data_IF_325671545235
#
_entry.id   IF_325671545235
#
_cell.length_a   1.000
_cell.length_b   1.000
_cell.length_c   1.000
_cell.angle_alpha   90.00
_cell.angle_beta   90.00
_cell.angle_gamma   90.00
#
_symmetry.space_group_name_H-M   'P 1'
#
loop_
_entity.id
_entity.type
_entity.pdbx_description
1 polymer ?
#
# COMPACT_ATOMS: atom_id res chain seq x y z
N UNK A 1 26.65 59.23 -58.33
CA UNK A 1 26.43 59.70 -57.12
C UNK A 1 26.33 58.32 -56.03
N UNK A 2 24.78 57.52 -56.94
CA UNK A 2 25.03 56.48 -56.61
C UNK A 2 25.58 55.20 -56.55
N UNK A 3 26.03 55.13 -57.70
CA UNK A 3 27.43 53.76 -57.74
C UNK A 3 28.64 54.12 -56.94
N UNK A 4 28.89 54.98 -56.32
CA UNK A 4 29.88 55.26 -55.16
C UNK A 4 29.51 55.27 -53.91
N UNK A 5 28.36 54.85 -53.94
CA UNK A 5 27.75 54.97 -52.46
C UNK A 5 27.48 53.16 -52.70
N UNK A 6 26.69 52.79 -53.47
CA UNK A 6 26.80 51.00 -53.92
C UNK A 6 28.18 50.55 -53.56
N UNK A 7 29.08 51.27 -54.22
CA UNK A 7 30.60 50.40 -53.98
C UNK A 7 31.05 50.77 -52.45
N UNK A 8 30.85 51.50 -51.73
CA UNK A 8 30.76 51.77 -49.93
C UNK A 8 30.30 50.70 -49.45
N UNK A 9 28.83 50.61 -49.56
CA UNK A 9 28.17 49.68 -48.92
C UNK A 9 28.25 47.99 -49.53
N UNK A 10 29.35 47.79 -50.26
CA UNK A 10 29.39 46.33 -50.97
C UNK A 10 30.75 45.47 -50.21
N UNK A 11 31.29 46.32 -48.93
CA UNK A 11 32.12 45.21 -47.81
C UNK A 11 30.36 44.98 -46.80
N UNK A 12 30.16 46.22 -46.64
CA UNK A 12 29.16 45.19 -45.48
C UNK A 12 27.98 44.68 -46.19
N UNK A 13 27.34 44.32 -47.29
CA UNK A 13 26.70 43.23 -48.05
C UNK A 13 27.22 41.88 -47.98
N UNK A 14 28.37 42.31 -48.06
CA UNK A 14 29.55 40.87 -48.30
C UNK A 14 29.30 40.20 -46.79
N UNK A 15 29.67 41.20 -45.96
CA UNK A 15 30.22 40.53 -44.26
C UNK A 15 28.12 40.09 -44.40
N UNK A 16 27.34 41.04 -43.81
CA UNK A 16 25.72 40.43 -44.44
C UNK A 16 25.29 39.50 -44.27
N UNK A 17 25.61 38.86 -45.76
CA UNK A 17 25.73 37.81 -46.60
C UNK A 17 26.22 36.38 -45.94
N UNK A 18 27.62 36.75 -45.31
CA UNK A 18 28.45 35.90 -45.09
C UNK A 18 27.42 35.41 -43.32
N UNK A 19 27.01 36.60 -42.52
CA UNK A 19 26.41 36.60 -41.41
C UNK A 19 25.08 35.77 -41.50
N UNK A 20 24.53 35.78 -42.51
CA UNK A 20 23.29 35.67 -42.39
C UNK A 20 23.44 33.88 -43.13
N UNK A 21 24.15 33.47 -43.68
CA UNK A 21 24.91 32.49 -44.70
C UNK A 21 25.14 31.57 -43.36
N UNK A 22 25.70 32.27 -42.43
CA UNK A 22 26.28 31.42 -41.51
C UNK A 22 25.10 31.34 -40.08
N UNK A 23 24.53 31.85 -39.62
CA UNK A 23 23.26 31.74 -38.73
C UNK A 23 22.69 30.70 -39.45
N UNK A 24 21.86 30.77 -41.31
CA UNK A 24 21.01 29.78 -41.47
C UNK A 24 21.42 28.87 -40.91
N UNK A 25 23.16 28.31 -41.56
CA UNK A 25 23.37 27.52 -41.28
C UNK A 25 23.98 26.39 -39.71
N UNK A 26 24.19 27.50 -38.66
CA UNK A 26 24.10 26.81 -37.28
C UNK A 26 22.45 26.98 -36.86
N UNK A 27 21.54 27.32 -37.68
CA UNK A 27 20.14 26.99 -37.19
C UNK A 27 19.24 26.36 -38.07
N UNK A 28 20.24 26.23 -39.23
CA UNK A 28 19.79 24.61 -39.46
C UNK A 28 20.29 23.53 -39.50
N UNK A 29 21.33 23.37 -38.98
CA UNK A 29 22.46 22.14 -38.59
C UNK A 29 21.09 21.48 -37.46
N UNK A 30 21.29 22.51 -36.19
CA UNK A 30 20.60 22.16 -34.92
C UNK A 30 19.03 21.35 -35.38
N UNK A 31 18.88 21.71 -35.78
CA UNK A 31 17.57 21.28 -36.13
C UNK A 31 17.76 19.70 -37.30
N UNK A 32 18.34 19.00 -37.07
CA UNK A 32 18.55 17.10 -37.49
C UNK A 32 18.44 16.41 -36.55
N UNK A 33 18.35 15.55 -36.86
CA UNK A 33 18.32 13.79 -35.84
C UNK A 33 20.08 14.41 -35.41
N UNK A 34 20.19 14.61 -34.46
CA UNK A 34 21.67 14.72 -33.72
C UNK A 34 21.94 13.71 -32.89
N UNK A 35 22.60 12.44 -33.61
CA UNK A 35 23.03 11.43 -32.50
C UNK A 35 24.41 11.42 -31.76
N UNK A 36 24.40 11.57 -30.48
CA UNK A 36 25.76 11.94 -29.70
C UNK A 36 26.04 10.54 -29.11
N UNK A 37 27.50 10.05 -29.77
CA UNK A 37 27.85 8.95 -29.62
C UNK A 37 28.59 8.60 -28.44
N UNK A 38 28.85 9.09 -27.18
CA UNK A 38 28.74 8.79 -26.21
C UNK A 38 28.08 9.60 -24.66
N UNK A 39 28.50 10.79 -24.42
CA UNK A 39 27.97 10.99 -23.37
C UNK A 39 27.63 13.09 -23.62
N UNK A 40 26.37 13.18 -22.78
CA UNK A 40 25.80 14.49 -22.73
C UNK A 40 25.92 15.01 -21.74
N UNK A 41 27.09 15.93 -20.89
CA UNK A 41 27.15 16.64 -19.89
C UNK A 41 26.45 18.03 -20.26
N UNK A 42 25.82 18.08 -19.24
CA UNK A 42 25.06 19.46 -19.00
C UNK A 42 25.20 20.23 -17.52
N UNK A 43 25.80 21.83 -17.65
CA UNK A 43 25.71 22.43 -16.15
C UNK A 43 24.41 23.03 -15.96
N UNK A 44 23.59 22.31 -15.97
CA UNK A 44 21.69 22.47 -15.61
C UNK A 44 21.06 21.26 -16.36
N UNK A 45 19.88 21.77 -15.87
CA UNK A 45 18.56 20.16 -16.33
C UNK A 45 18.74 20.05 -17.82
N UNK A 46 18.82 18.58 -18.36
CA UNK A 46 18.48 18.26 -19.31
C UNK A 46 16.94 18.00 -19.99
N UNK A 47 16.51 18.89 -20.23
CA UNK A 47 15.21 18.93 -20.88
C UNK A 47 14.63 18.09 -22.25
N UNK A 48 14.15 17.14 -22.18
CA UNK A 48 13.73 15.96 -23.37
C UNK A 48 12.55 16.60 -23.74
N UNK A 49 12.21 16.93 -24.64
CA UNK A 49 11.19 17.54 -25.22
C UNK A 49 11.01 17.07 -26.55
N UNK A 50 9.29 16.57 -26.73
CA UNK A 50 9.19 16.04 -28.36
C UNK A 50 8.24 16.84 -29.16
N UNK A 51 8.20 17.14 -30.17
CA UNK A 51 7.01 17.26 -31.07
C UNK A 51 5.57 16.98 -31.74
N UNK A 52 6.22 15.74 -30.68
CA UNK A 52 4.85 14.70 -31.33
C UNK A 52 3.93 13.91 -29.82
N UNK A 53 3.05 13.52 -29.53
CA UNK A 53 2.12 13.00 -28.48
C UNK A 53 2.93 12.07 -27.49
N UNK A 54 4.05 11.61 -28.25
CA UNK A 54 5.19 10.62 -27.53
C UNK A 54 6.36 10.82 -27.50
N UNK A 55 6.89 11.83 -26.37
CA UNK A 55 8.10 12.47 -25.87
C UNK A 55 8.90 10.82 -25.21
N UNK A 56 9.50 9.89 -25.27
CA UNK A 56 9.72 8.97 -24.47
C UNK A 56 11.20 9.14 -24.62
N UNK A 57 11.35 8.94 -23.13
CA UNK A 57 13.27 8.86 -22.87
C UNK A 57 13.09 7.29 -22.43
N UNK A 58 13.81 6.01 -23.30
CA UNK A 58 14.37 4.84 -23.59
C UNK A 58 15.66 4.60 -23.34
N UNK A 59 15.67 3.68 -22.27
CA UNK A 59 17.28 3.14 -21.93
C UNK A 59 16.95 1.74 -22.25
N UNK A 60 18.43 0.99 -23.29
CA UNK A 60 18.33 -0.30 -23.19
C UNK A 60 19.27 -0.92 -22.12
N UNK A 61 19.49 -0.18 -20.85
CA UNK A 61 20.60 -0.95 -20.17
C UNK A 61 20.07 -0.41 -18.69
N UNK A 62 20.27 0.85 -17.88
CA UNK A 62 19.84 1.33 -16.97
C UNK A 62 19.42 2.60 -17.34
N UNK A 63 18.69 3.17 -15.60
CA UNK A 63 18.58 4.54 -15.73
C UNK A 63 18.80 4.91 -14.40
N UNK A 64 20.44 5.85 -14.46
CA UNK A 64 20.66 5.89 -12.86
C UNK A 64 20.18 7.92 -12.53
N UNK A 65 19.25 7.65 -11.40
CA UNK A 65 19.19 9.39 -10.73
C UNK A 65 19.64 9.38 -9.81
N UNK A 66 20.38 10.83 -9.77
CA UNK A 66 21.28 11.06 -8.60
C UNK A 66 22.17 10.31 -8.31
N UNK A 67 22.49 10.89 -6.91
CA UNK A 67 24.29 10.59 -7.06
C UNK A 67 24.72 8.84 -6.79
N UNK A 68 25.90 8.54 -7.14
CA UNK A 68 26.21 6.95 -6.73
C UNK A 68 26.05 6.73 -5.60
N UNK A 69 25.29 5.24 -5.55
CA UNK A 69 25.29 4.64 -4.41
C UNK A 69 25.68 3.06 -4.48
N UNK A 70 25.41 2.40 -3.23
CA UNK A 70 25.36 1.34 -3.22
C UNK A 70 25.07 0.50 -4.15
N UNK A 71 25.24 -0.76 -5.13
CA UNK A 71 23.98 -1.33 -5.60
C UNK A 71 23.31 -2.18 -4.96
N UNK A 72 22.07 -2.42 -4.83
CA UNK A 72 21.29 -3.66 -3.99
C UNK A 72 22.05 -4.70 -4.65
N UNK A 73 21.65 -5.98 -3.97
CA UNK A 73 22.23 -7.16 -4.47
C UNK A 73 21.18 -8.20 -5.11
N UNK A 74 21.51 -8.17 -6.40
CA UNK A 74 21.41 -8.67 -7.63
C UNK A 74 20.96 -7.72 -8.67
N UNK A 75 21.51 -6.60 -8.84
CA UNK A 75 21.82 -5.58 -9.94
C UNK A 75 22.34 -5.99 -10.87
N UNK A 76 22.05 -6.05 -12.44
CA UNK A 76 23.29 -6.45 -12.86
C UNK A 76 23.67 -5.00 -14.04
N UNK A 77 22.91 -4.19 -13.99
CA UNK A 77 22.80 -2.87 -15.00
C UNK A 77 22.75 -3.28 -16.69
N UNK A 78 22.19 -4.93 -16.52
CA UNK A 78 22.40 -4.90 -18.01
C UNK A 78 20.82 -5.32 -18.57
N UNK A 79 19.87 -5.34 -17.62
CA UNK A 79 18.48 -5.52 -18.11
C UNK A 79 17.21 -4.87 -17.82
N UNK A 80 17.47 -3.50 -17.54
CA UNK A 80 16.45 -2.32 -17.57
C UNK A 80 16.25 -1.77 -16.48
N UNK A 81 17.57 -2.25 -15.40
CA UNK A 81 17.31 -1.47 -14.06
C UNK A 81 16.75 0.43 -13.98
N UNK A 82 16.13 0.41 -12.90
CA UNK A 82 16.20 1.60 -12.36
C UNK A 82 16.30 2.41 -11.23
N UNK A 83 17.59 3.00 -10.90
CA UNK A 83 17.92 3.71 -9.67
C UNK A 83 17.83 5.02 -9.43
N UNK A 84 16.62 5.31 -8.04
CA UNK A 84 16.46 6.73 -7.84
C UNK A 84 17.42 6.69 -6.29
N UNK A 85 18.46 7.35 -5.89
CA UNK A 85 19.56 7.21 -5.60
C UNK A 85 18.53 8.13 -3.75
N UNK A 86 17.46 8.93 -4.03
CA UNK A 86 16.71 9.83 -2.94
C UNK A 86 15.05 9.83 -3.61
N UNK A 87 14.53 10.41 -3.29
CA UNK A 87 12.87 10.86 -3.38
C UNK A 87 12.61 10.54 -4.84
N UNK A 88 11.44 9.23 -4.76
CA UNK A 88 10.85 9.34 -6.71
C UNK A 88 9.64 9.88 -6.09
N UNK A 89 9.41 10.98 -6.50
CA UNK A 89 7.71 11.63 -6.86
C UNK A 89 6.49 11.08 -8.01
N UNK A 90 5.31 10.87 -7.93
CA UNK A 90 4.73 10.48 -9.01
C UNK A 90 3.49 11.06 -8.97
N UNK A 91 3.04 12.23 -10.14
CA UNK A 91 2.39 13.30 -9.81
C UNK A 91 0.72 12.68 -10.18
N UNK A 92 0.60 11.37 -10.79
CA UNK A 92 -0.59 10.99 -11.19
C UNK A 92 -0.53 9.25 -10.52
N UNK A 93 -1.18 8.04 -11.37
CA UNK A 93 -1.32 6.98 -10.97
C UNK A 93 0.65 6.46 -10.86
N UNK A 94 0.83 5.76 -10.02
CA UNK A 94 1.76 4.83 -10.49
C UNK A 94 1.55 3.42 -10.50
N UNK A 95 1.34 2.55 -11.63
CA UNK A 95 0.99 1.65 -12.19
C UNK A 95 2.22 0.19 -12.24
N UNK A 96 2.03 -0.90 -12.04
CA UNK A 96 2.75 -2.17 -12.13
C UNK A 96 2.12 -3.09 -12.65
N UNK A 97 2.54 -3.71 -13.65
CA UNK A 97 2.41 -4.91 -14.57
C UNK A 97 2.28 -6.23 -14.10
N UNK A 98 3.02 -6.52 -13.12
CA UNK A 98 2.65 -7.64 -12.58
C UNK A 98 3.41 -7.49 -10.84
N UNK A 99 4.00 -6.91 -9.95
CA UNK A 99 3.77 -6.42 -8.99
C UNK A 99 4.93 -5.20 -8.55
N UNK A 100 4.70 -5.13 -7.59
CA UNK A 100 5.61 -4.03 -6.48
C UNK A 100 6.09 -4.62 -5.71
N UNK A 101 7.68 -4.64 -4.80
CA UNK A 101 8.14 -5.35 -4.07
C UNK A 101 8.54 -3.91 -3.41
N UNK A 102 7.90 -3.60 -1.99
CA UNK A 102 9.18 -2.48 -1.26
C UNK A 102 9.81 -2.74 -0.15
N UNK A 103 11.18 -3.17 -0.17
CA UNK A 103 12.21 -3.96 0.83
C UNK A 103 13.25 -4.13 0.36
N UNK A 104 14.27 -4.83 1.01
CA UNK A 104 15.62 -5.04 0.49
C UNK A 104 15.83 -6.34 -0.01
N UNK A 105 14.66 -6.57 -1.08
CA UNK A 105 14.88 -7.64 -1.78
C UNK A 105 15.40 -9.26 -1.47
N UNK A 106 15.02 -9.91 0.05
CA UNK A 106 14.69 -10.80 0.60
C UNK A 106 13.78 -12.08 -0.17
N UNK A 107 13.84 -12.59 0.83
CA UNK A 107 12.44 -14.09 0.20
C UNK A 107 11.09 -13.52 0.15
N UNK A 108 10.71 -13.19 -1.15
CA UNK A 108 9.08 -12.74 -0.91
C UNK A 108 8.36 -14.75 -0.52
N UNK A 109 7.65 -14.48 0.15
CA UNK A 109 7.11 -16.17 0.52
C UNK A 109 5.56 -15.95 0.12
N UNK A 110 4.97 -14.47 0.03
CA UNK A 110 3.64 -14.37 -0.87
C UNK A 110 3.18 -14.05 -1.78
N UNK A 111 4.29 -13.49 -2.86
CA UNK A 111 4.37 -12.78 -3.76
C UNK A 111 3.59 -13.65 -5.14
N UNK A 112 2.53 -13.48 -5.70
CA UNK A 112 1.87 -14.15 -6.55
C UNK A 112 2.59 -13.09 -7.86
N UNK A 113 3.59 -13.09 -9.02
CA UNK A 113 3.92 -12.62 -10.22
C UNK A 113 3.22 -12.91 -10.73
N UNK A 114 2.06 -12.55 -10.63
CA UNK A 114 0.80 -11.94 -12.06
C UNK A 114 -0.68 -11.46 -11.20
N UNK A 115 -0.71 -10.16 -11.43
CA UNK A 115 -1.76 -9.67 -11.00
C UNK A 115 -2.03 -8.32 -10.54
N UNK A 116 -0.97 -7.78 -10.57
CA UNK A 116 -0.83 -6.00 -9.49
C UNK A 116 -0.47 -6.28 -8.38
N UNK A 117 0.09 -7.67 -7.39
CA UNK A 117 0.39 -7.25 -6.31
C UNK A 117 1.40 -6.69 -5.78
N UNK A 118 1.02 -5.98 -4.05
CA UNK A 118 1.88 -5.19 -3.51
C UNK A 118 2.38 -6.03 -2.52
N UNK A 119 3.71 -5.98 -2.36
CA UNK A 119 4.56 -6.69 -1.32
C UNK A 119 5.26 -5.49 -0.47
N UNK A 120 5.21 -5.80 0.97
CA UNK A 120 6.24 -4.96 1.53
C UNK A 120 6.92 -5.66 2.78
N UNK A 121 8.06 -5.43 2.63
CA UNK A 121 9.08 -6.42 3.97
C UNK A 121 8.45 -5.41 4.83
N UNK A 122 8.49 -5.84 6.30
CA UNK A 122 8.12 -5.79 7.53
C UNK A 122 7.09 -5.03 7.58
N UNK A 123 7.06 -3.57 8.13
CA UNK A 123 6.17 -2.80 7.97
C UNK A 123 5.08 -1.66 6.93
N UNK A 124 4.22 -1.50 7.24
CA UNK A 124 3.24 -0.41 6.34
C UNK A 124 2.76 0.73 6.91
N UNK A 125 2.60 1.88 6.90
CA UNK A 125 2.39 2.95 7.52
C UNK A 125 1.50 3.58 6.33
N UNK A 126 0.58 3.67 7.01
CA UNK A 126 -0.77 4.74 5.92
C UNK A 126 -1.31 5.80 7.10
N UNK A 127 -1.53 6.79 6.66
CA UNK A 127 -1.64 8.59 7.51
C UNK A 127 -3.05 8.07 7.55
N UNK A 128 -3.96 7.87 6.43
CA UNK A 128 -5.33 7.62 6.66
C UNK A 128 -5.92 6.51 6.97
N UNK A 129 -6.73 5.65 6.37
CA UNK A 129 -7.88 4.19 5.98
C UNK A 129 -7.11 3.54 5.31
N UNK A 130 -7.13 1.88 5.71
CA UNK A 130 -6.61 1.24 4.60
C UNK A 130 -8.52 0.51 4.35
N UNK A 131 -8.89 0.75 2.59
CA UNK A 131 -9.71 0.03 2.24
C UNK A 131 -9.56 -1.29 1.53
N UNK A 132 -10.01 -2.41 2.24
CA UNK A 132 -9.81 -3.48 1.34
C UNK A 132 -11.56 -4.08 1.12
N UNK A 133 -11.35 -5.14 0.31
CA UNK A 133 -12.23 -5.98 -0.15
C UNK A 133 -12.47 -6.96 0.92
N UNK A 134 -11.43 -7.69 1.25
CA UNK A 134 -11.21 -8.95 1.52
C UNK A 134 -9.62 -8.51 2.24
N UNK A 135 -9.38 -9.08 3.72
CA UNK A 135 -8.35 -9.15 4.06
C UNK A 135 -7.79 -10.96 4.99
N UNK A 136 -6.54 -11.14 4.78
CA UNK A 136 -6.32 -12.48 5.77
C UNK A 136 -5.01 -12.43 6.19
N UNK A 137 -5.04 -12.49 7.49
CA UNK A 137 -3.84 -12.36 8.79
C UNK A 137 -3.83 -13.44 9.30
N UNK A 138 -2.33 -14.36 9.47
CA UNK A 138 -2.05 -15.72 9.78
C UNK A 138 -1.85 -15.01 10.67
N UNK A 139 -1.40 -13.57 12.10
CA UNK A 139 -0.58 -13.45 12.56
C UNK A 139 -1.87 -12.84 13.33
N UNK A 140 -1.54 -12.30 14.29
CA UNK A 140 -2.26 -11.00 14.95
C UNK A 140 -2.70 -9.63 14.54
N UNK A 141 -4.00 -9.24 14.51
CA UNK A 141 -4.56 -8.49 14.01
C UNK A 141 -4.73 -7.48 15.46
N UNK A 142 -4.18 -6.35 15.30
CA UNK A 142 -4.05 -5.64 16.61
C UNK A 142 -4.96 -4.10 16.38
N UNK A 143 -5.98 -3.99 16.72
CA UNK A 143 -6.73 -2.60 16.33
C UNK A 143 -6.51 -1.70 17.46
N UNK A 144 -5.78 -0.32 17.53
CA UNK A 144 -5.40 0.78 18.78
C UNK A 144 -6.25 1.45 18.69
N UNK A 145 -7.56 2.00 18.13
CA UNK A 145 -8.79 2.31 18.50
C UNK A 145 -9.90 1.76 18.31
N UNK A 146 -11.57 1.78 17.50
CA UNK A 146 -12.31 1.53 17.97
C UNK A 146 -12.33 0.50 16.76
N UNK A 147 -12.98 -1.24 16.67
CA UNK A 147 -13.15 -1.54 16.06
C UNK A 147 -14.74 -2.08 15.93
N UNK A 148 -15.26 -2.30 14.62
CA UNK A 148 -17.28 -2.34 14.54
C UNK A 148 -16.97 -3.17 12.76
N UNK A 149 -17.74 -3.83 13.04
CA UNK A 149 -18.91 -4.21 11.97
C UNK A 149 -19.87 -4.29 11.71
N UNK A 150 -20.55 -4.11 10.25
CA UNK A 150 -21.65 -3.79 9.88
C UNK A 150 -22.34 -5.60 9.64
N UNK A 151 -22.01 -6.71 9.07
CA UNK A 151 -22.08 -7.76 9.49
C UNK A 151 -21.65 -8.19 10.74
N UNK A 152 -21.46 -9.38 10.49
CA UNK A 152 -21.26 -10.38 11.74
C UNK A 152 -19.52 -10.56 12.07
N UNK A 153 -19.44 -10.96 13.27
CA UNK A 153 -18.08 -10.85 13.87
C UNK A 153 -18.14 -12.86 14.69
N UNK A 154 -17.54 -13.47 13.72
CA UNK A 154 -16.83 -14.80 13.92
C UNK A 154 -15.55 -14.82 14.19
N UNK A 155 -15.80 -15.81 15.65
CA UNK A 155 -14.40 -16.28 16.15
C UNK A 155 -14.31 -17.91 16.24
N UNK A 156 -13.58 -18.48 15.07
CA UNK A 156 -13.51 -20.07 15.06
C UNK A 156 -12.11 -20.24 15.88
N UNK A 157 -12.35 -21.09 16.76
CA UNK A 157 -11.35 -22.16 17.38
C UNK A 157 -10.76 -21.35 18.56
N UNK A 158 -11.57 -20.33 19.27
CA UNK A 158 -10.65 -19.39 20.39
C UNK A 158 -11.96 -18.80 21.39
N UNK A 159 -11.50 -17.88 22.34
CA UNK A 159 -11.79 -17.24 23.07
C UNK A 159 -11.49 -15.52 22.54
N UNK A 160 -13.21 -15.01 22.99
CA UNK A 160 -12.89 -13.55 22.98
C UNK A 160 -12.75 -13.54 24.75
N UNK A 161 -11.52 -12.01 24.29
CA UNK A 161 -11.19 -11.93 26.36
C UNK A 161 -11.71 -10.56 25.54
N UNK A 162 -12.69 -10.09 26.83
CA UNK A 162 -12.86 -8.59 27.42
C UNK A 162 -12.22 -8.01 28.65
N UNK A 163 -10.94 -7.76 28.30
CA UNK A 163 -10.11 -7.29 29.06
C UNK A 163 -9.65 -5.96 29.26
N UNK A 164 -9.86 -5.16 29.97
CA UNK A 164 -9.13 -3.68 30.32
C UNK A 164 -7.68 -3.58 30.58
N UNK A 165 -6.99 -2.99 30.73
CA UNK A 165 -5.76 -2.86 31.12
C UNK A 165 -5.45 -1.75 32.31
N UNK A 166 -6.75 -0.85 32.17
CA UNK A 166 -6.98 0.52 33.32
C UNK A 166 -7.90 0.09 34.16
N UNK A 167 -7.58 0.43 35.63
CA UNK A 167 -8.28 -0.28 36.53
C UNK A 167 -9.74 0.55 36.79
N UNK A 168 -9.84 1.72 35.86
CA UNK A 168 -11.06 2.47 35.99
C UNK A 168 -11.96 2.17 34.74
N UNK A 169 -11.93 1.31 33.86
CA UNK A 169 -12.59 1.05 32.92
C UNK A 169 -13.24 -0.58 33.17
N UNK A 170 -14.79 -0.30 32.85
CA UNK A 170 -15.34 -1.67 32.87
C UNK A 170 -14.86 -2.69 31.51
N UNK A 171 -14.88 -3.34 31.14
CA UNK A 171 -14.71 -4.18 30.30
C UNK A 171 -16.40 -4.64 30.20
N UNK A 172 -17.42 -4.76 29.18
CA UNK A 172 -19.04 -5.45 29.32
C UNK A 172 -19.12 -5.86 28.03
N UNK A 173 -20.25 -6.44 27.68
CA UNK A 173 -20.34 -6.94 26.33
C UNK A 173 -22.51 -6.74 26.75
N UNK A 174 -22.41 -5.71 26.24
CA UNK A 174 -24.11 -5.13 25.57
C UNK A 174 -24.87 -5.56 24.38
N UNK A 175 -25.54 -6.70 25.04
CA UNK A 175 -26.45 -7.01 23.77
C UNK A 175 -27.69 -6.24 23.20
N UNK A 176 -27.57 -5.26 22.14
CA UNK A 176 -28.90 -4.65 22.45
C UNK A 176 -29.14 -4.01 20.63
N UNK A 177 -30.44 -3.83 20.28
CA UNK A 177 -30.75 -3.36 19.27
C UNK A 177 -31.51 -1.78 19.29
N UNK A 178 -30.92 -1.29 18.22
CA UNK A 178 -31.11 0.20 18.14
C UNK A 178 -32.74 0.75 17.89
N UNK A 179 -33.34 -0.02 17.44
CA UNK A 179 -34.98 -0.18 16.50
C UNK A 179 -35.40 -1.40 17.00
N UNK A 180 -35.88 -2.06 15.50
CA UNK A 180 -37.17 -2.96 15.72
C UNK A 180 -36.31 -4.56 15.95
N UNK A 181 -35.14 -4.36 15.97
CA UNK A 181 -34.45 -6.16 16.02
C UNK A 181 -34.36 -6.69 16.96
N UNK A 182 -34.40 -8.27 17.21
CA UNK A 182 -33.95 -8.76 18.35
C UNK A 182 -32.62 -9.05 18.50
N UNK A 183 -32.25 -8.92 19.95
CA UNK A 183 -30.90 -8.93 20.49
C UNK A 183 -30.93 -10.32 21.46
N UNK A 184 -30.10 -10.81 20.87
CA UNK A 184 -29.68 -12.39 21.58
C UNK A 184 -28.33 -13.09 21.86
N UNK A 185 -28.62 -13.19 23.43
CA UNK A 185 -27.28 -14.06 23.55
C UNK A 185 -28.01 -15.71 23.54
N UNK A 186 -27.04 -16.08 22.90
CA UNK A 186 -27.05 -18.18 22.99
C UNK A 186 -25.99 -18.44 23.39
N UNK A 187 -25.93 -19.41 24.46
CA UNK A 187 -24.47 -20.38 25.05
C UNK A 187 -25.10 -21.56 24.67
N UNK A 188 -24.51 -22.21 24.20
CA UNK A 188 -24.53 -23.95 23.44
C UNK A 188 -24.87 -24.08 21.84
N UNK A 189 -24.63 -25.26 22.02
CA UNK A 189 -24.24 -25.88 20.71
C UNK A 189 -26.09 -26.18 20.23
N UNK A 190 -26.40 -25.46 18.85
CA UNK A 190 -27.59 -25.99 18.45
C UNK A 190 -27.53 -27.33 17.86
N UNK A 191 -26.37 -28.19 17.45
CA UNK A 191 -26.11 -28.94 16.57
C UNK A 191 -24.97 -29.95 17.23
N UNK A 192 -26.21 -31.49 17.55
CA UNK A 192 -25.25 -32.78 17.35
C UNK A 192 -25.97 -33.11 18.89
N UNK A 193 -26.67 -34.01 19.04
CA UNK A 193 -27.19 -34.42 21.15
C UNK A 193 -26.77 -34.31 22.14
N UNK A 194 -27.72 -34.08 22.65
CA UNK A 194 -28.09 -34.87 24.16
C UNK A 194 -27.34 -34.92 25.16
N UNK A 195 -26.34 -33.66 24.74
CA UNK A 195 -26.00 -32.96 26.64
C UNK A 195 -26.16 -31.83 26.49
N UNK A 196 -26.92 -31.10 27.12
CA UNK A 196 -26.60 -29.34 27.26
C UNK A 196 -25.26 -28.74 27.59
N UNK A 197 -24.79 -28.45 26.33
CA UNK A 197 -23.35 -28.21 26.04
C UNK A 197 -22.98 -26.30 26.68
N UNK A 198 -24.02 -26.18 26.58
CA UNK A 198 -23.67 -24.42 26.69
C UNK A 198 -24.31 -24.06 28.55
N UNK A 199 -23.37 -23.66 28.63
CA UNK A 199 -23.32 -22.91 30.36
C UNK A 199 -22.62 -21.43 30.15
N UNK A 200 -23.25 -20.95 31.48
CA UNK A 200 -22.65 -19.39 31.83
C UNK A 200 -21.65 -19.93 32.94
N UNK A 201 -20.51 -19.63 32.52
CA UNK A 201 -19.30 -19.52 34.18
C UNK A 201 -19.54 -18.29 34.75
N UNK A 202 -19.84 -18.35 36.10
CA UNK A 202 -19.73 -17.14 36.96
C UNK A 202 -18.45 -16.96 37.90
N UNK A 203 -17.34 -16.28 38.42
CA UNK A 203 -17.01 -16.15 39.53
C UNK A 203 -17.17 -15.42 40.35
N UNK A 204 -17.32 -15.99 41.89
CA UNK A 204 -17.60 -15.13 42.63
C UNK A 204 -16.33 -14.18 43.19
N UNK A 205 -16.73 -13.01 44.30
CA UNK A 205 -15.57 -12.63 44.86
C UNK A 205 -14.91 -13.32 46.06
N UNK A 206 -15.28 -14.15 46.23
CA UNK A 206 -15.00 -15.46 46.58
C UNK A 206 -14.23 -16.23 46.12
N UNK A 207 -13.49 -16.51 44.99
CA UNK A 207 -12.66 -17.10 43.90
C UNK A 207 -13.67 -17.98 43.40
N UNK A 208 -14.73 -18.59 44.11
CA UNK A 208 -15.38 -19.72 43.73
C UNK A 208 -15.85 -19.41 42.15
N UNK A 209 -16.31 -20.84 41.62
CA UNK A 209 -17.40 -21.12 40.52
C UNK A 209 -18.23 -21.71 40.45
N UNK A 210 -19.44 -20.69 39.50
CA UNK A 210 -20.25 -21.17 39.66
C UNK A 210 -20.75 -21.12 37.74
N UNK A 211 -21.64 -22.27 38.00
CA UNK A 211 -22.27 -22.43 36.46
C UNK A 211 -23.59 -22.59 36.43
N UNK A 212 -24.39 -21.91 35.27
CA UNK A 212 -25.35 -21.66 35.41
C UNK A 212 -26.36 -22.08 33.89
N UNK A 213 -26.59 -22.85 33.84
CA UNK A 213 -27.27 -24.14 32.56
C UNK A 213 -29.15 -24.40 32.35
N UNK A 214 -29.21 -24.09 31.38
CA UNK A 214 -31.22 -25.02 31.13
C UNK A 214 -31.06 -25.87 31.60
N UNK A 215 -32.07 -26.23 33.18
CA UNK A 215 -32.30 -27.45 33.25
C UNK A 215 -33.33 -28.03 32.09
N UNK A 216 -32.93 -29.12 31.54
CA UNK A 216 -34.12 -30.10 30.15
C UNK A 216 -34.80 -30.98 30.80
N UNK A 217 -34.58 -31.10 32.52
CA UNK A 217 -35.44 -32.33 32.98
C UNK A 217 -36.34 -31.93 34.48
N UNK A 218 -35.75 -30.38 34.31
CA UNK A 218 -36.91 -29.99 35.49
C UNK A 218 -38.47 -29.41 34.79
N UNK A 219 -39.46 -29.97 35.64
CA UNK A 219 -40.93 -29.89 35.36
C UNK A 219 -40.72 -28.30 35.16
N UNK A 220 -40.27 -27.33 35.72
CA UNK A 220 -40.28 -25.74 34.89
C UNK A 220 -39.01 -25.69 34.52
N UNK A 221 -38.75 -25.80 33.14
CA UNK A 221 -37.69 -25.58 32.30
C UNK A 221 -37.53 -24.11 32.24
N UNK A 222 -36.04 -24.10 33.03
CA UNK A 222 -35.48 -22.71 33.73
C UNK A 222 -33.95 -22.74 33.77
N UNK A 223 -33.64 -21.78 34.09
CA UNK A 223 -32.05 -21.55 34.37
C UNK A 223 -31.45 -22.46 35.81
N UNK A 224 -31.18 -23.02 36.25
CA UNK A 224 -30.42 -23.90 36.93
C UNK A 224 -29.11 -23.39 37.35
N UNK A 225 -28.60 -22.87 38.42
CA UNK A 225 -27.26 -22.99 38.52
C UNK A 225 -26.99 -23.56 40.02
N UNK A 226 -25.52 -24.18 39.88
CA UNK A 226 -24.79 -24.59 41.11
C UNK A 226 -23.30 -24.19 41.15
N UNK A 227 -22.38 -24.85 42.02
CA UNK A 227 -21.07 -24.81 42.21
C UNK A 227 -20.35 -25.45 41.26
N UNK A 228 -19.22 -25.00 40.80
CA UNK A 228 -18.66 -26.03 39.85
C UNK A 228 -17.80 -25.15 38.67
N UNK A 229 -17.40 -25.49 37.80
CA UNK A 229 -17.24 -24.96 36.59
C UNK A 229 -18.07 -25.50 35.60
N UNK A 230 -17.69 -25.07 34.19
CA UNK A 230 -18.71 -25.11 33.20
C UNK A 230 -17.86 -26.70 32.80
N UNK A 231 -18.82 -28.03 32.58
CA UNK A 231 -18.85 -29.12 32.49
C UNK A 231 -17.80 -29.84 33.18
N UNK A 232 -17.75 -29.61 34.63
CA UNK A 232 -17.21 -30.42 35.63
C UNK A 232 -18.64 -31.28 36.33
#
# INVERSE_FOLDING_TARGET
MIRRFLERLAPFFRSALVVLVATFFVTSIVYAATTVGTNVTTGGNLTVSGTTSTTNATTTGYLYVGGDITEPTGWDFGVGDLIVSDDAFFNSQATTSVSLWVGSGGTANNLNMAGGDLYVQNDVEIDGGLWVDSATTTGSLKIGGYASTTGDLIVGGGTIDLNTSTATTTGGMFVRNNNTATSTLSVGSVEGSDTVTGCLELVGSDGQYYFCGVDIDAPTSGLSCGLGRCGD
#
